data_IF_526852431848
#
_entry.id   IF_526852431848
#
_cell.length_a   1.000
_cell.length_b   1.000
_cell.length_c   1.000
_cell.angle_alpha   90.00
_cell.angle_beta   90.00
_cell.angle_gamma   90.00
#
_symmetry.space_group_name_H-M   'P 1'
#
loop_
_entity.id
_entity.type
_entity.pdbx_description
1 polymer ?
#
# COMPACT_ATOMS: atom_id res chain seq x y z
N UNK A 1 15.52 -66.28 47.23
CA UNK A 1 14.26 -65.23 47.59
C UNK A 1 14.94 -63.95 48.63
N UNK A 2 14.65 -63.08 48.60
CA UNK A 2 13.22 -62.69 48.46
C UNK A 2 12.24 -61.91 47.33
N UNK A 3 11.04 -62.27 46.18
CA UNK A 3 10.28 -62.00 47.54
C UNK A 3 9.64 -60.70 47.19
N UNK A 4 8.97 -60.23 45.65
CA UNK A 4 8.66 -58.58 45.25
C UNK A 4 7.56 -58.41 46.31
N UNK A 5 7.45 -57.16 46.22
CA UNK A 5 6.26 -56.07 46.57
C UNK A 5 6.10 -55.36 45.59
N UNK A 6 4.82 -54.76 44.87
CA UNK A 6 4.27 -53.88 44.21
C UNK A 6 4.78 -52.58 44.61
N UNK A 7 4.97 -51.44 44.03
CA UNK A 7 4.37 -50.19 44.50
C UNK A 7 3.95 -49.91 42.92
N UNK A 8 2.51 -49.23 43.57
CA UNK A 8 1.27 -48.24 42.62
C UNK A 8 1.97 -47.14 42.86
N UNK A 9 2.68 -46.71 41.37
CA UNK A 9 2.48 -45.39 40.97
C UNK A 9 1.06 -44.51 40.66
N UNK A 10 0.69 -43.47 41.01
CA UNK A 10 0.23 -43.01 40.86
C UNK A 10 0.19 -41.64 39.68
N UNK A 11 -0.18 -42.12 38.36
CA UNK A 11 -0.16 -41.34 37.40
C UNK A 11 -1.60 -40.45 37.65
N UNK A 12 -0.79 -38.59 37.40
CA UNK A 12 -1.69 -37.39 37.32
C UNK A 12 -2.24 -37.45 36.10
N UNK A 13 -3.25 -37.55 35.98
CA UNK A 13 -3.63 -37.55 34.43
C UNK A 13 -3.88 -35.88 34.50
N UNK A 14 -2.71 -35.00 33.01
CA UNK A 14 -3.17 -33.60 32.75
C UNK A 14 -4.16 -34.20 32.03
N UNK A 15 -5.15 -32.74 31.80
CA UNK A 15 -6.13 -32.88 30.54
C UNK A 15 -5.11 -32.55 29.32
N UNK A 16 -5.45 -33.21 28.40
CA UNK A 16 -4.53 -33.47 26.99
C UNK A 16 -5.55 -31.70 26.46
N UNK A 17 -5.18 -30.74 26.48
CA UNK A 17 -5.07 -29.58 25.88
C UNK A 17 -5.26 -29.84 24.60
N UNK A 18 -6.68 -30.18 23.78
CA UNK A 18 -6.73 -29.78 22.32
C UNK A 18 -6.07 -28.10 21.69
N UNK A 19 -4.87 -28.22 21.78
CA UNK A 19 -4.78 -27.23 20.65
C UNK A 19 -5.61 -27.06 19.47
N UNK A 20 -6.57 -26.47 19.08
CA UNK A 20 -7.44 -26.19 17.80
C UNK A 20 -5.99 -25.56 16.92
N UNK A 21 -5.43 -26.56 15.97
CA UNK A 21 -4.88 -26.47 14.94
C UNK A 21 -5.83 -25.15 14.05
N UNK A 22 -5.83 -23.55 13.70
CA UNK A 22 -6.61 -23.90 12.78
C UNK A 22 -5.79 -24.25 11.65
N UNK A 23 -6.80 -25.31 11.00
CA UNK A 23 -6.26 -25.83 9.83
C UNK A 23 -6.86 -24.66 8.76
N UNK A 24 -5.93 -23.93 8.46
CA UNK A 24 -6.11 -22.83 7.27
C UNK A 24 -5.75 -24.18 5.74
N UNK A 25 -7.46 -24.70 5.65
CA UNK A 25 -7.29 -25.37 4.58
C UNK A 25 -7.51 -24.29 2.90
N UNK A 26 -6.37 -24.71 2.46
CA UNK A 26 -6.22 -23.97 1.20
C UNK A 26 -8.28 -23.70 0.28
N UNK A 27 -8.45 -23.22 -0.02
CA UNK A 27 -9.83 -23.13 -0.59
C UNK A 27 -9.58 -24.48 -1.53
N UNK A 28 -10.60 -25.14 -1.31
CA UNK A 28 -10.95 -26.66 -1.83
C UNK A 28 -10.80 -26.10 -3.63
N UNK A 29 -10.86 -27.39 -4.30
CA UNK A 29 -10.96 -27.11 -6.03
C UNK A 29 -11.63 -26.19 -6.69
N UNK A 30 -13.29 -26.68 -5.64
CA UNK A 30 -14.34 -25.96 -5.54
C UNK A 30 -14.85 -24.49 -5.64
N UNK A 31 -14.19 -24.40 -4.35
CA UNK A 31 -14.19 -22.83 -4.16
C UNK A 31 -13.14 -22.07 -5.15
N UNK A 32 -11.86 -22.51 -5.28
CA UNK A 32 -11.41 -21.94 -6.33
C UNK A 32 -12.09 -21.36 -7.77
N UNK A 33 -12.73 -22.71 -8.26
CA UNK A 33 -13.43 -22.56 -9.54
C UNK A 33 -14.77 -21.26 -9.05
N UNK A 34 -15.07 -21.12 -7.54
CA UNK A 34 -16.36 -20.46 -7.78
C UNK A 34 -15.86 -19.03 -7.42
N UNK A 35 -14.14 -18.36 -7.60
CA UNK A 35 -13.60 -17.42 -7.34
C UNK A 35 -12.91 -16.78 -8.95
N UNK A 36 -12.72 -17.82 -9.48
CA UNK A 36 -12.65 -17.41 -10.99
C UNK A 36 -13.91 -17.29 -11.90
N UNK A 37 -14.84 -17.80 -12.05
CA UNK A 37 -16.04 -18.06 -12.77
C UNK A 37 -15.72 -18.31 -13.67
N UNK A 38 -16.23 -17.53 -14.78
CA UNK A 38 -15.37 -18.00 -16.07
C UNK A 38 -14.64 -17.42 -17.09
N UNK A 39 -13.56 -17.21 -15.94
CA UNK A 39 -11.90 -16.32 -16.34
C UNK A 39 -11.06 -17.34 -16.70
N UNK A 40 -10.65 -17.02 -18.29
CA UNK A 40 -9.60 -18.45 -18.58
C UNK A 40 -8.15 -17.54 -18.27
N UNK A 41 -7.84 -18.10 -17.20
CA UNK A 41 -6.29 -17.94 -16.56
C UNK A 41 -5.23 -18.25 -17.45
N UNK A 42 -5.34 -19.32 -18.64
CA UNK A 42 -4.06 -20.33 -19.20
C UNK A 42 -4.43 -18.99 -20.48
N UNK A 43 -5.28 -19.33 -21.19
CA UNK A 43 -5.12 -17.85 -22.19
C UNK A 43 -5.03 -16.52 -21.99
N UNK A 44 -5.44 -16.16 -20.96
CA UNK A 44 -5.16 -14.46 -20.38
C UNK A 44 -3.45 -14.43 -20.02
N UNK A 45 -2.74 -15.49 -19.49
CA UNK A 45 -1.22 -15.56 -19.41
C UNK A 45 -0.61 -15.61 -20.40
N UNK A 46 -0.91 -16.87 -21.59
CA UNK A 46 -0.51 -17.37 -23.02
C UNK A 46 -0.26 -16.16 -23.75
N UNK A 47 -1.32 -15.49 -23.75
CA UNK A 47 -1.73 -14.14 -25.18
C UNK A 47 -0.21 -13.18 -24.74
N UNK A 48 0.53 -13.12 -24.01
CA UNK A 48 1.35 -12.53 -23.57
C UNK A 48 2.43 -12.63 -22.59
N UNK A 49 3.36 -13.37 -23.29
CA UNK A 49 4.97 -14.01 -23.12
C UNK A 49 5.87 -13.71 -23.83
N UNK A 50 6.86 -13.54 -22.78
CA UNK A 50 8.15 -13.13 -22.90
C UNK A 50 8.23 -14.11 -24.10
N UNK A 51 9.19 -13.74 -25.25
CA UNK A 51 9.62 -14.17 -26.52
C UNK A 51 10.90 -14.88 -26.09
N UNK A 52 11.79 -16.40 -26.75
CA UNK A 52 12.75 -16.65 -25.95
C UNK A 52 14.11 -15.84 -27.13
N UNK A 53 14.74 -15.48 -25.60
CA UNK A 53 16.22 -14.55 -25.83
C UNK A 53 15.88 -12.65 -26.02
N UNK A 54 14.64 -12.70 -25.65
CA UNK A 54 14.36 -11.23 -25.30
C UNK A 54 14.36 -10.80 -23.67
N UNK A 55 14.79 -9.57 -23.24
CA UNK A 55 15.23 -9.26 -22.47
C UNK A 55 13.97 -9.32 -21.08
N UNK A 56 14.53 -10.13 -20.25
CA UNK A 56 12.48 -10.34 -19.18
C UNK A 56 12.44 -8.72 -18.23
N UNK A 57 13.19 -7.93 -18.02
CA UNK A 57 13.69 -6.34 -17.22
C UNK A 57 12.99 -5.38 -18.50
N UNK A 58 12.88 -5.58 -19.21
CA UNK A 58 12.95 -4.85 -20.81
C UNK A 58 11.87 -3.48 -20.10
N UNK A 59 10.39 -4.46 -20.35
CA UNK A 59 9.26 -4.15 -19.72
C UNK A 59 8.49 -3.81 -19.11
N UNK A 60 9.26 -4.47 -18.25
CA UNK A 60 8.25 -4.24 -16.45
C UNK A 60 9.55 -3.37 -15.62
N UNK A 61 10.66 -3.99 -15.53
CA UNK A 61 11.77 -3.41 -14.78
C UNK A 61 11.99 -4.17 -13.91
N UNK A 62 11.35 -5.21 -14.05
CA UNK A 62 11.65 -6.87 -13.14
C UNK A 62 11.60 -7.67 -14.10
N UNK A 63 11.85 -9.23 -13.51
CA UNK A 63 12.26 -10.32 -14.57
C UNK A 63 10.65 -10.84 -14.39
N UNK A 64 9.89 -10.53 -16.03
CA UNK A 64 9.05 -11.13 -16.28
C UNK A 64 8.79 -12.63 -16.22
N UNK A 65 9.91 -12.81 -16.56
CA UNK A 65 9.80 -14.99 -17.13
C UNK A 65 9.88 -15.68 -15.66
N UNK A 66 10.66 -14.94 -14.19
CA UNK A 66 10.70 -15.36 -12.94
C UNK A 66 8.70 -15.44 -12.79
N UNK A 67 8.20 -14.39 -12.91
CA UNK A 67 6.86 -13.69 -12.68
C UNK A 67 6.16 -15.08 -13.28
N UNK A 68 6.16 -15.42 -14.72
CA UNK A 68 5.19 -15.98 -15.57
C UNK A 68 5.59 -17.72 -15.14
N UNK A 69 7.03 -17.65 -14.13
CA UNK A 69 6.89 -19.23 -14.16
C UNK A 69 6.54 -19.97 -12.82
N UNK A 70 6.08 -19.22 -11.44
CA UNK A 70 5.61 -19.04 -10.83
C UNK A 70 4.16 -19.24 -10.15
N UNK A 71 3.18 -19.11 -11.49
CA UNK A 71 1.51 -19.07 -11.19
C UNK A 71 1.13 -18.64 -10.14
N UNK A 72 -0.45 -18.01 -10.53
CA UNK A 72 -1.12 -16.74 -10.07
C UNK A 72 -1.69 -16.95 -8.69
N UNK A 73 -1.11 -18.50 -7.89
CA UNK A 73 -1.57 -18.83 -6.40
C UNK A 73 -0.72 -19.39 -5.71
N UNK A 74 0.05 -18.59 -5.64
CA UNK A 74 1.83 -19.44 -4.94
C UNK A 74 1.75 -19.14 -3.71
N UNK A 75 1.88 -20.13 -2.95
CA UNK A 75 2.29 -20.33 -1.67
C UNK A 75 3.04 -18.99 -1.66
N UNK A 76 3.33 -18.24 -0.32
CA UNK A 76 3.81 -17.16 0.51
C UNK A 76 4.12 -17.50 2.11
N UNK A 77 5.51 -16.92 1.98
CA UNK A 77 5.62 -16.90 4.05
C UNK A 77 4.93 -16.09 4.75
N UNK A 78 4.18 -16.86 5.71
CA UNK A 78 3.42 -15.80 6.52
C UNK A 78 4.71 -14.74 7.43
N UNK A 79 4.35 -13.71 7.32
CA UNK A 79 6.27 -12.44 8.05
C UNK A 79 5.16 -12.20 8.99
N UNK A 80 4.42 -11.93 9.18
CA UNK A 80 3.59 -11.93 10.30
C UNK A 80 4.26 -11.59 11.90
N UNK A 81 3.98 -11.34 12.74
CA UNK A 81 4.76 -12.04 14.33
C UNK A 81 4.19 -12.67 14.79
N UNK A 82 4.56 -14.10 15.38
CA UNK A 82 3.32 -15.08 16.33
C UNK A 82 2.22 -14.26 17.06
N UNK A 83 2.67 -13.15 17.44
CA UNK A 83 1.30 -12.16 18.35
C UNK A 83 -0.04 -12.25 17.53
N UNK A 84 0.18 -11.51 16.10
CA UNK A 84 -0.93 -11.24 15.55
C UNK A 84 -1.55 -12.40 14.82
N UNK A 85 -1.06 -13.49 14.92
CA UNK A 85 -1.96 -15.04 14.71
C UNK A 85 -3.09 -15.23 15.95
N UNK A 86 -2.81 -14.46 17.09
CA UNK A 86 -3.71 -14.76 18.01
C UNK A 86 -4.92 -12.95 18.45
N UNK A 87 -4.67 -12.07 17.46
CA UNK A 87 -5.76 -10.88 17.12
C UNK A 87 -7.04 -11.43 17.20
N UNK A 88 -7.73 -10.82 17.57
CA UNK A 88 -9.50 -11.07 17.14
C UNK A 88 -9.76 -9.83 16.39
N UNK A 89 -10.46 -9.49 15.71
CA UNK A 89 -11.09 -8.68 14.93
C UNK A 89 -12.98 -8.00 15.48
N UNK A 90 -13.15 -7.37 15.06
CA UNK A 90 -15.22 -7.31 15.15
C UNK A 90 -15.45 -8.29 13.99
N UNK A 91 -16.89 -9.14 14.66
CA UNK A 91 -17.49 -9.83 13.39
C UNK A 91 -17.94 -8.78 12.01
N UNK A 92 -18.05 -7.80 12.84
CA UNK A 92 -19.23 -6.60 11.56
C UNK A 92 -18.36 -6.09 11.11
N UNK A 93 -17.07 -5.77 11.14
CA UNK A 93 -16.33 -5.12 9.94
C UNK A 93 -17.15 -4.78 8.63
N UNK A 94 -16.74 -3.25 8.30
CA UNK A 94 -17.53 -3.00 7.35
C UNK A 94 -16.19 -3.25 5.86
N UNK A 95 -17.18 -3.51 4.92
CA UNK A 95 -17.22 -4.54 3.48
C UNK A 95 -15.98 -3.06 2.91
N UNK A 96 -14.81 -3.29 2.33
CA UNK A 96 -14.04 -1.79 1.61
C UNK A 96 -14.37 -2.38 0.09
N UNK A 97 -14.36 -1.06 -0.81
CA UNK A 97 -14.00 -1.08 -2.21
C UNK A 97 -12.22 -1.22 -2.38
N UNK A 98 -12.04 -1.98 -3.20
CA UNK A 98 -10.31 -2.66 -3.44
C UNK A 98 -10.07 -1.73 -4.78
N UNK A 99 -9.10 -0.70 -4.76
CA UNK A 99 -8.81 0.23 -6.07
C UNK A 99 -7.57 -0.53 -6.60
N UNK A 100 -7.04 -0.72 -7.37
CA UNK A 100 -6.01 -1.10 -8.23
C UNK A 100 -6.19 -0.43 -9.34
N UNK A 101 -4.72 0.48 -9.67
CA UNK A 101 -4.71 1.30 -10.33
C UNK A 101 -3.43 1.03 -11.55
N UNK A 102 -3.43 0.69 -12.65
CA UNK A 102 -2.50 0.11 -13.51
C UNK A 102 -1.76 0.78 -14.90
N UNK A 103 -1.26 0.78 -15.50
CA UNK A 103 -0.50 1.22 -16.68
C UNK A 103 0.48 0.08 -17.46
N UNK A 104 0.23 -0.48 -18.72
CA UNK A 104 0.83 -1.56 -19.12
C UNK A 104 1.52 -2.47 -17.67
N UNK A 105 0.86 -3.00 -16.85
CA UNK A 105 1.41 -3.94 -16.08
C UNK A 105 1.80 -5.65 -16.87
N UNK A 106 2.70 -6.48 -16.37
CA UNK A 106 2.53 -7.52 -16.44
C UNK A 106 1.44 -8.52 -16.17
N UNK A 107 0.70 -9.12 -16.64
CA UNK A 107 -0.17 -9.73 -16.82
C UNK A 107 -0.09 -10.86 -15.64
N UNK A 108 1.05 -11.51 -15.30
CA UNK A 108 0.88 -12.85 -14.07
C UNK A 108 1.14 -11.71 -12.94
N UNK A 109 1.62 -10.51 -13.12
CA UNK A 109 2.05 -9.53 -11.44
C UNK A 109 0.38 -9.23 -11.12
N UNK A 110 -0.51 -8.65 -12.58
CA UNK A 110 -1.59 -8.02 -11.73
C UNK A 110 -2.87 -8.74 -11.73
N UNK A 111 -2.71 -10.22 -12.28
CA UNK A 111 -3.26 -11.24 -12.01
C UNK A 111 -3.31 -11.86 -10.35
N UNK A 112 -2.20 -11.65 -10.19
CA UNK A 112 -1.61 -12.34 -8.80
C UNK A 112 -1.95 -11.72 -7.94
N UNK A 113 -1.89 -10.13 -8.00
CA UNK A 113 -2.37 -9.23 -7.32
C UNK A 113 -4.27 -9.35 -6.83
N UNK A 114 -4.57 -8.84 -7.76
CA UNK A 114 -6.24 -9.32 -8.00
C UNK A 114 -6.80 -11.19 -7.12
N UNK A 115 -5.59 -12.19 -7.67
CA UNK A 115 -6.05 -13.79 -6.63
C UNK A 115 -5.57 -13.56 -5.55
N UNK A 116 -4.21 -12.99 -4.84
CA UNK A 116 -3.99 -13.04 -3.62
C UNK A 116 -4.93 -11.92 -2.73
N UNK A 117 -5.44 -11.25 -3.24
CA UNK A 117 -6.36 -10.15 -2.35
C UNK A 117 -7.79 -11.10 -2.56
N UNK A 118 -8.34 -12.13 -3.45
CA UNK A 118 -9.47 -12.70 -3.74
C UNK A 118 -9.44 -14.41 -2.21
N UNK A 119 -8.29 -14.99 -2.56
CA UNK A 119 -8.13 -15.74 -1.71
C UNK A 119 -7.35 -15.54 -0.38
N UNK A 120 -7.21 -14.54 -0.24
CA UNK A 120 -6.60 -13.94 1.28
C UNK A 120 -6.98 -13.02 2.64
N UNK A 121 -8.56 -12.55 1.80
CA UNK A 121 -9.68 -11.62 2.25
C UNK A 121 -10.46 -12.52 2.82
N UNK A 122 -11.35 -12.46 4.13
CA UNK A 122 -12.59 -12.46 4.15
C UNK A 122 -13.32 -12.13 2.34
N UNK A 123 -14.48 -13.56 2.30
CA UNK A 123 -15.38 -12.83 1.02
C UNK A 123 -16.24 -11.57 1.27
N UNK A 124 -17.01 -11.62 2.76
CA UNK A 124 -17.72 -10.76 3.19
C UNK A 124 -16.92 -8.58 3.16
N UNK A 125 -15.94 -9.52 3.03
CA UNK A 125 -15.38 -7.87 3.33
C UNK A 125 -14.94 -7.25 1.99
N UNK A 126 -14.65 -7.95 0.83
CA UNK A 126 -14.39 -7.41 -0.35
C UNK A 126 -16.27 -7.19 -0.88
N UNK A 127 -16.10 -5.79 -0.57
CA UNK A 127 -17.08 -5.20 -1.45
C UNK A 127 -16.92 -5.14 -3.12
N UNK A 128 -15.84 -4.69 -3.95
CA UNK A 128 -15.82 -5.05 -5.20
C UNK A 128 -14.08 -4.74 -5.22
N UNK A 129 -13.85 -5.16 -6.56
CA UNK A 129 -11.88 -4.75 -6.84
C UNK A 129 -11.92 -4.05 -7.93
N UNK A 130 -11.68 -2.97 -8.18
CA UNK A 130 -12.11 -1.99 -9.11
C UNK A 130 -10.78 -1.36 -9.81
N UNK A 131 -10.32 -2.38 -10.82
CA UNK A 131 -9.19 -1.97 -11.76
C UNK A 131 -9.28 -1.06 -12.44
N UNK A 132 -8.64 0.26 -12.29
CA UNK A 132 -8.09 1.27 -13.07
C UNK A 132 -7.49 1.44 -13.75
N UNK A 133 -7.65 0.85 -15.40
CA UNK A 133 -6.63 0.89 -16.38
C UNK A 133 -6.47 2.18 -17.21
N UNK A 134 -5.16 2.78 -16.62
CA UNK A 134 -4.54 4.31 -16.97
C UNK A 134 -4.01 4.45 -18.53
N UNK A 135 -4.96 4.18 -19.34
CA UNK A 135 -4.81 4.08 -20.94
C UNK A 135 -3.63 3.11 -21.35
N UNK A 136 -3.67 1.43 -20.71
CA UNK A 136 -2.75 0.19 -21.29
C UNK A 136 -2.75 0.25 -22.99
N UNK A 137 -1.56 0.17 -23.18
CA UNK A 137 -1.95 -0.29 -24.26
C UNK A 137 -2.38 -1.07 -25.04
N UNK A 138 -3.16 -1.93 -24.25
CA UNK A 138 -3.78 -3.34 -24.73
C UNK A 138 -5.20 -3.63 -23.79
N UNK A 139 -6.32 -2.78 -24.20
CA UNK A 139 -7.65 -2.54 -23.43
C UNK A 139 -8.31 -3.97 -23.03
N UNK A 140 -7.63 -5.48 -23.72
CA UNK A 140 -8.54 -6.35 -23.31
C UNK A 140 -7.81 -7.35 -21.89
N UNK A 141 -7.11 -6.52 -21.31
CA UNK A 141 -6.36 -7.26 -20.16
C UNK A 141 -6.95 -6.55 -19.10
N UNK A 142 -7.75 -5.21 -19.19
CA UNK A 142 -8.83 -4.99 -17.78
C UNK A 142 -10.52 -5.79 -18.43
N UNK A 143 -10.86 -5.45 -19.92
CA UNK A 143 -11.89 -6.73 -20.05
C UNK A 143 -11.90 -7.82 -19.76
N UNK A 144 -10.94 -8.63 -19.87
CA UNK A 144 -10.43 -10.24 -19.49
C UNK A 144 -10.90 -10.25 -18.02
N UNK A 145 -10.42 -9.03 -16.87
CA UNK A 145 -10.05 -9.26 -16.03
C UNK A 145 -11.79 -9.20 -15.05
N UNK A 146 -12.22 -8.64 -15.44
CA UNK A 146 -13.61 -7.37 -15.49
C UNK A 146 -14.49 -9.20 -15.27
N UNK A 147 -14.44 -10.48 -16.13
CA UNK A 147 -14.49 -11.39 -16.18
C UNK A 147 -14.63 -12.66 -14.63
N UNK A 148 -13.49 -12.17 -13.54
CA UNK A 148 -13.52 -12.36 -12.40
C UNK A 148 -14.73 -12.01 -11.60
N UNK A 149 -15.64 -12.83 -10.47
CA UNK A 149 -16.28 -12.35 -9.64
C UNK A 149 -15.64 -11.14 -8.54
N UNK A 150 -16.76 -10.45 -8.99
CA UNK A 150 -15.89 -9.01 -7.71
C UNK A 150 -15.43 -8.23 -8.66
N UNK A 151 -14.61 -8.10 -9.41
CA UNK A 151 -13.53 -7.53 -10.31
C UNK A 151 -14.35 -6.14 -11.56
N UNK A 152 -14.24 -5.37 -11.39
CA UNK A 152 -14.47 -4.39 -12.29
C UNK A 152 -13.71 -3.32 -13.27
N UNK A 153 -13.88 -3.48 -14.43
CA UNK A 153 -12.93 -2.58 -14.79
C UNK A 153 -13.21 -0.96 -14.97
N UNK A 154 -12.34 -0.20 -14.82
CA UNK A 154 -12.67 1.18 -15.41
C UNK A 154 -11.59 1.91 -16.11
N UNK A 155 -11.76 2.02 -17.58
CA UNK A 155 -10.70 2.09 -18.56
C UNK A 155 -10.38 3.92 -18.82
N UNK A 156 -9.50 4.57 -18.56
CA UNK A 156 -9.16 5.70 -18.82
C UNK A 156 -9.41 5.82 -20.52
N UNK A 157 -9.70 7.16 -21.16
CA UNK A 157 -9.42 7.03 -22.69
C UNK A 157 -8.27 8.03 -23.40
N UNK A 158 -7.68 8.34 -22.09
CA UNK A 158 -6.03 8.72 -22.30
C UNK A 158 -5.50 8.75 -20.94
N UNK A 159 -4.15 8.85 -21.11
CA UNK A 159 -3.15 8.52 -20.12
C UNK A 159 -3.49 9.30 -18.66
N UNK A 160 -3.79 9.43 -17.77
CA UNK A 160 -4.48 10.60 -16.71
C UNK A 160 -3.03 10.34 -15.29
N UNK A 161 -2.89 9.01 -15.02
CA UNK A 161 -1.59 9.05 -14.31
C UNK A 161 -2.48 8.80 -12.91
N UNK A 162 -1.07 8.04 -11.78
CA UNK A 162 -1.88 6.83 -11.18
C UNK A 162 -3.12 8.28 -10.19
N UNK A 163 -2.23 9.09 -9.53
CA UNK A 163 -3.10 10.13 -9.22
C UNK A 163 -4.92 10.45 -9.55
N UNK A 164 -5.16 10.77 -10.64
CA UNK A 164 -6.76 11.18 -11.29
C UNK A 164 -7.07 9.47 -11.75
N UNK A 165 -6.73 8.74 -12.02
CA UNK A 165 -6.92 7.44 -12.00
C UNK A 165 -7.49 6.75 -10.38
N UNK A 166 -6.87 7.31 -9.21
CA UNK A 166 -7.17 6.09 -7.69
C UNK A 166 -8.54 7.46 -7.51
N UNK A 167 -8.16 8.87 -8.05
CA UNK A 167 -9.39 9.80 -7.78
C UNK A 167 -10.61 9.43 -8.49
N UNK A 168 -10.59 8.59 -9.80
CA UNK A 168 -12.05 7.91 -10.13
C UNK A 168 -12.15 6.26 -9.84
N UNK A 169 -11.29 5.54 -9.51
CA UNK A 169 -12.02 4.89 -8.65
C UNK A 169 -12.25 4.63 -7.57
N UNK A 170 -11.48 5.71 -6.78
CA UNK A 170 -12.47 5.71 -5.20
C UNK A 170 -13.74 6.52 -5.52
N UNK A 171 -14.08 7.44 -6.62
CA UNK A 171 -15.72 8.03 -7.18
C UNK A 171 -16.61 6.94 -7.71
N UNK A 172 -16.02 5.94 -8.28
CA UNK A 172 -16.53 4.82 -8.15
C UNK A 172 -16.84 3.75 -7.24
N UNK A 173 -16.14 3.41 -6.21
CA UNK A 173 -16.69 2.81 -5.40
C UNK A 173 -17.45 2.97 -4.46
N UNK A 174 -18.30 1.61 -4.12
CA UNK A 174 -19.55 1.85 -3.60
C UNK A 174 -19.40 1.69 -2.09
N UNK A 175 -18.25 0.72 -1.73
CA UNK A 175 -18.09 0.66 -0.40
C UNK A 175 -18.60 2.22 0.68
N UNK A 176 -18.02 1.79 1.83
CA UNK A 176 -17.42 3.37 2.96
C UNK A 176 -16.13 3.13 3.31
N UNK A 177 -15.43 2.13 3.12
CA UNK A 177 -14.33 1.98 3.25
C UNK A 177 -13.58 2.16 1.82
N UNK A 178 -12.01 2.70 1.67
CA UNK A 178 -10.98 2.28 0.54
C UNK A 178 -9.96 1.53 0.88
N UNK A 179 -9.50 0.77 0.04
CA UNK A 179 -8.32 0.24 -0.20
C UNK A 179 -7.96 0.01 -1.07
N UNK A 180 -6.70 0.87 -1.26
CA UNK A 180 -6.18 1.11 -2.49
C UNK A 180 -4.05 -0.03 -2.42
N UNK A 181 -4.26 -0.23 -3.67
CA UNK A 181 -3.26 -0.93 -3.85
C UNK A 181 -2.78 -0.88 -5.29
N UNK A 182 -1.00 -0.79 -5.18
CA UNK A 182 -0.58 -0.95 -6.45
C UNK A 182 -0.51 -2.54 -7.08
N UNK A 183 -0.42 -2.18 -8.31
CA UNK A 183 -0.52 -3.94 -9.66
C UNK A 183 0.24 -4.53 -9.40
N UNK A 184 1.47 -4.96 -8.68
CA UNK A 184 2.36 -5.80 -8.09
C UNK A 184 2.42 -6.27 -7.09
N UNK A 185 1.36 -6.69 -6.67
CA UNK A 185 1.06 -6.38 -5.05
C UNK A 185 1.27 -8.06 -4.79
N UNK A 186 1.92 -8.52 -3.64
CA UNK A 186 0.70 -10.19 -2.88
C UNK A 186 0.83 -9.80 -1.54
N UNK A 187 -0.67 -9.84 -1.06
CA UNK A 187 -1.11 -9.91 0.36
C UNK A 187 -0.95 -10.90 0.90
N UNK A 188 -0.87 -10.60 2.70
CA UNK A 188 -0.44 -12.02 3.54
C UNK A 188 -1.69 -12.24 4.21
N UNK A 189 -1.64 -13.70 4.86
CA UNK A 189 -2.64 -13.81 5.73
C UNK A 189 -3.39 -12.75 6.50
N UNK A 190 -4.72 -12.50 6.66
CA UNK A 190 -5.38 -11.51 7.46
C UNK A 190 -4.76 -10.13 7.40
N UNK A 191 -3.95 -10.02 6.19
CA UNK A 191 -3.67 -8.66 5.86
C UNK A 191 -4.65 -7.25 6.22
N UNK A 192 -5.96 -7.84 5.72
CA UNK A 192 -7.30 -6.52 5.63
C UNK A 192 -7.63 -6.10 7.34
N UNK A 193 -7.83 -7.27 7.71
CA UNK A 193 -8.77 -6.73 9.43
C UNK A 193 -8.32 -5.88 9.69
N UNK A 194 -6.80 -5.72 10.37
CA UNK A 194 -6.22 -5.41 11.32
C UNK A 194 -6.36 -3.63 10.69
N UNK A 195 -6.32 -3.44 9.10
CA UNK A 195 -6.38 -2.26 8.47
C UNK A 195 -7.96 -1.61 8.58
N UNK A 196 -8.88 -2.67 8.43
CA UNK A 196 -10.33 -1.76 8.77
C UNK A 196 -10.78 -1.78 10.02
N UNK A 197 -10.58 -2.89 10.84
CA UNK A 197 -11.00 -2.30 12.30
C UNK A 197 -9.92 -1.10 12.71
N UNK A 198 -8.60 -0.63 12.14
CA UNK A 198 -8.06 0.65 12.22
C UNK A 198 -8.91 1.81 12.17
N UNK A 199 -9.57 1.88 11.23
CA UNK A 199 -10.26 3.02 10.62
C UNK A 199 -11.93 2.63 11.04
N UNK A 200 -11.99 1.59 11.36
CA UNK A 200 -13.77 1.60 12.04
C UNK A 200 -13.51 2.38 13.50
N UNK A 201 -12.60 2.16 14.06
CA UNK A 201 -12.29 2.69 15.40
C UNK A 201 -12.17 4.35 15.66
N UNK A 202 -11.76 4.92 13.91
CA UNK A 202 -11.39 6.44 14.14
C UNK A 202 -11.33 6.25 12.49
N UNK A 203 -12.36 7.51 11.65
CA UNK A 203 -12.53 7.12 10.58
C UNK A 203 -11.73 8.10 9.94
N UNK A 204 -10.90 8.92 10.72
CA UNK A 204 -9.88 9.96 10.41
C UNK A 204 -8.46 9.43 10.33
N UNK A 205 -8.25 8.10 10.57
CA UNK A 205 -6.77 7.20 10.37
C UNK A 205 -6.82 6.81 8.67
N UNK A 206 -6.24 7.41 8.08
CA UNK A 206 -5.31 6.42 7.35
C UNK A 206 -3.98 5.63 7.63
N UNK A 207 -4.23 4.40 7.42
CA UNK A 207 -3.48 3.13 7.47
C UNK A 207 -2.68 2.29 6.66
N UNK A 208 -1.14 1.90 6.86
CA UNK A 208 -0.91 0.95 5.33
C UNK A 208 -0.29 -0.24 6.44
N UNK A 209 0.33 -1.68 5.70
CA UNK A 209 0.50 -2.39 5.96
C UNK A 209 2.47 -2.44 6.42
N UNK A 210 2.74 -2.88 6.82
CA UNK A 210 4.33 -3.72 6.50
C UNK A 210 3.81 -4.16 5.19
N UNK A 211 5.04 -2.59 4.25
CA UNK A 211 5.60 -3.28 3.05
C UNK A 211 6.90 -4.68 2.80
N UNK A 212 6.52 -6.04 3.03
CA UNK A 212 7.22 -6.73 2.52
C UNK A 212 7.70 -6.53 0.83
N UNK A 213 9.10 -7.34 0.73
CA UNK A 213 9.90 -7.00 -0.42
C UNK A 213 9.50 -7.77 -1.44
N UNK A 214 8.80 -8.04 -3.03
CA UNK A 214 8.86 -9.11 -3.22
C UNK A 214 9.94 -8.70 -4.58
N UNK A 215 10.99 -9.58 -4.33
CA UNK A 215 12.69 -9.17 -5.14
C UNK A 215 12.20 -9.14 -6.81
N UNK A 216 12.60 -8.04 -7.28
CA UNK A 216 12.82 -7.79 -8.37
C UNK A 216 12.92 -8.72 -9.79
N UNK A 217 14.38 -9.83 -9.10
CA UNK A 217 14.67 -10.40 -9.56
C UNK A 217 14.04 -11.98 -10.01
N UNK A 218 14.43 -12.92 -8.78
CA UNK A 218 13.96 -13.91 -8.28
C UNK A 218 12.09 -14.21 -7.85
N UNK A 219 11.72 -13.46 -7.55
CA UNK A 219 10.04 -12.76 -7.34
C UNK A 219 10.30 -13.37 -5.67
N UNK A 220 11.00 -13.98 -4.92
CA UNK A 220 11.52 -14.24 -3.15
C UNK A 220 10.49 -12.92 -2.56
N UNK A 221 9.51 -13.77 -2.05
CA UNK A 221 8.62 -13.02 -1.16
C UNK A 221 9.35 -12.50 0.37
N UNK A 222 10.01 -11.62 0.72
CA UNK A 222 11.00 -11.28 1.70
C UNK A 222 10.44 -10.74 3.21
N UNK A 223 10.37 -11.40 4.38
CA UNK A 223 9.96 -9.93 5.35
C UNK A 223 10.53 -8.61 5.20
N UNK A 224 9.69 -7.61 5.19
CA UNK A 224 10.22 -6.05 5.59
C UNK A 224 10.31 -5.97 7.28
N UNK A 225 11.27 -5.10 7.81
CA UNK A 225 11.40 -4.47 9.25
C UNK A 225 9.95 -4.39 9.97
N UNK A 226 9.55 -4.70 11.11
CA UNK A 226 8.53 -3.86 11.87
C UNK A 226 8.94 -2.83 12.48
N UNK A 227 10.44 -2.59 12.35
CA UNK A 227 10.80 -1.20 13.32
C UNK A 227 10.93 0.55 12.18
N UNK A 228 10.47 -0.16 11.13
CA UNK A 228 10.81 1.45 9.59
C UNK A 228 9.24 1.69 10.15
N UNK A 229 9.27 3.23 9.59
CA UNK A 229 8.50 4.05 9.56
C UNK A 229 8.82 4.90 8.14
N UNK A 230 7.66 5.83 7.49
CA UNK A 230 8.47 6.37 6.48
C UNK A 230 8.22 7.50 7.06
N UNK A 231 9.81 8.18 6.49
CA UNK A 231 10.01 9.65 6.44
C UNK A 231 10.62 9.94 5.11
N UNK A 232 11.19 11.28 5.17
CA UNK A 232 11.55 12.09 3.92
C UNK A 232 12.64 12.74 4.34
N UNK A 233 13.82 13.29 2.97
CA UNK A 233 14.78 14.57 3.17
C UNK A 233 14.02 16.16 2.55
N UNK A 234 14.52 17.05 2.70
CA UNK A 234 13.87 18.20 2.45
C UNK A 234 13.92 18.41 0.99
N UNK A 235 14.72 17.49 0.06
CA UNK A 235 14.09 17.02 -1.45
C UNK A 235 12.50 17.18 -1.61
N UNK A 236 12.33 16.13 -0.17
CA UNK A 236 10.91 15.43 -0.75
C UNK A 236 10.94 14.14 -1.32
N UNK A 237 12.00 13.52 -1.18
CA UNK A 237 12.79 12.21 -1.42
C UNK A 237 12.14 11.43 -0.12
N UNK A 238 11.18 10.33 -0.57
CA UNK A 238 10.98 9.60 0.56
C UNK A 238 11.47 8.46 1.22
N UNK A 239 11.86 8.10 2.07
CA UNK A 239 13.36 7.24 2.84
C UNK A 239 12.55 6.12 3.92
N UNK A 240 12.77 5.31 4.36
CA UNK A 240 12.39 4.58 5.21
C UNK A 240 13.29 4.86 6.01
N UNK A 241 12.73 5.28 7.38
CA UNK A 241 13.82 5.44 9.04
C UNK A 241 13.44 4.75 10.00
N UNK A 242 13.95 4.09 10.91
CA UNK A 242 14.02 3.46 11.77
C UNK A 242 13.31 4.46 12.87
N UNK A 243 12.37 3.66 13.66
CA UNK A 243 11.62 4.34 14.77
C UNK A 243 12.61 4.74 15.98
N UNK A 244 12.48 5.88 16.07
CA UNK A 244 13.15 6.54 17.11
C UNK A 244 13.38 5.44 18.19
N UNK A 245 14.70 5.37 18.80
CA UNK A 245 15.35 4.73 20.12
C UNK A 245 13.82 4.69 21.16
N UNK A 246 12.77 6.23 21.44
CA UNK A 246 12.47 6.13 22.83
C UNK A 246 11.36 5.50 22.33
N UNK A 247 10.66 6.00 20.96
CA UNK A 247 9.37 4.94 20.65
C UNK A 247 9.52 3.48 20.98
N UNK A 248 10.69 3.67 20.23
CA UNK A 248 11.27 1.62 20.37
C UNK A 248 10.54 1.42 21.41
N UNK A 249 11.91 2.00 22.07
CA UNK A 249 11.56 0.93 24.10
C UNK A 249 10.06 1.25 24.59
N UNK A 250 9.40 1.98 24.31
CA UNK A 250 8.24 2.43 24.69
C UNK A 250 7.18 1.08 24.31
N UNK A 251 7.72 0.40 23.29
CA UNK A 251 6.24 -0.26 22.29
C UNK A 251 6.89 -2.09 22.94
N UNK A 252 5.94 -1.97 23.90
CA UNK A 252 5.74 -3.17 25.04
C UNK A 252 5.16 -4.66 24.06
N UNK A 253 4.59 -4.21 23.26
CA UNK A 253 3.29 -5.10 22.18
C UNK A 253 4.08 -4.67 20.57
N UNK A 254 4.46 -5.64 20.25
CA UNK A 254 5.21 -5.43 18.81
C UNK A 254 3.45 -5.53 17.70
N UNK A 255 3.12 -5.90 17.83
CA UNK A 255 1.54 -5.69 17.11
C UNK A 255 0.90 -4.03 16.89
N UNK A 256 1.50 -3.64 18.16
CA UNK A 256 0.73 -1.70 18.30
C UNK A 256 0.90 -1.44 17.02
N UNK A 257 0.26 -0.54 16.57
CA UNK A 257 0.41 0.39 15.20
C UNK A 257 1.51 1.05 15.29
N UNK A 258 2.28 1.57 14.44
CA UNK A 258 3.38 2.67 14.33
C UNK A 258 2.93 4.05 13.74
N UNK A 259 2.67 4.98 14.38
CA UNK A 259 2.57 6.46 13.79
C UNK A 259 4.12 6.68 13.06
N UNK A 260 3.47 7.29 11.74
CA UNK A 260 4.14 7.68 10.63
C UNK A 260 3.91 8.40 10.04
N UNK A 261 5.15 9.53 9.87
CA UNK A 261 4.97 11.21 9.39
C UNK A 261 4.62 10.91 7.92
N UNK A 262 4.86 9.72 7.45
CA UNK A 262 4.73 9.98 5.45
C UNK A 262 4.57 8.84 5.34
N UNK A 263 3.63 8.40 4.66
CA UNK A 263 3.38 7.48 3.76
C UNK A 263 3.81 6.89 2.79
N UNK A 264 4.08 5.66 1.97
CA UNK A 264 4.81 5.26 0.81
C UNK A 264 3.81 5.54 -0.31
N UNK A 265 2.37 5.64 -0.29
CA UNK A 265 1.48 6.11 -0.78
C UNK A 265 0.82 5.26 -1.49
N UNK A 266 1.77 3.75 -1.96
CA UNK A 266 0.78 2.84 -2.91
C UNK A 266 -0.27 2.18 -1.98
N UNK A 267 0.03 2.01 -1.23
CA UNK A 267 -1.05 0.89 -0.26
C UNK A 267 -1.46 1.08 0.97
N UNK A 268 -2.68 1.73 1.64
CA UNK A 268 -3.12 2.12 2.40
C UNK A 268 -4.71 1.89 2.11
N UNK A 269 -5.60 1.83 3.15
CA UNK A 269 -7.01 1.58 3.70
C UNK A 269 -7.20 3.28 4.56
N UNK A 270 -8.26 3.90 3.96
CA UNK A 270 -9.24 5.45 4.67
C UNK A 270 -10.56 4.97 4.02
N UNK A 271 -10.99 5.63 5.40
CA UNK A 271 -12.75 6.19 4.83
C UNK A 271 -13.07 6.67 3.96
N UNK A 272 -14.00 6.65 3.02
CA UNK A 272 -14.25 7.35 1.81
C UNK A 272 -14.85 8.55 2.48
N UNK A 273 -15.78 8.64 3.02
CA UNK A 273 -16.00 10.05 3.86
C UNK A 273 -15.07 10.96 4.26
N UNK A 274 -14.23 10.46 4.63
CA UNK A 274 -12.80 11.47 4.87
C UNK A 274 -11.93 11.34 4.21
N UNK A 275 -11.57 10.68 3.21
CA UNK A 275 -11.29 10.58 1.92
C UNK A 275 -11.47 11.99 1.00
N UNK A 276 -13.14 11.94 0.69
CA UNK A 276 -13.81 13.06 0.24
C UNK A 276 -13.66 14.33 0.66
N UNK A 277 -13.86 14.10 2.24
CA UNK A 277 -13.63 15.56 3.06
C UNK A 277 -12.67 16.18 2.90
N UNK A 278 -11.35 15.26 3.12
CA UNK A 278 -10.17 15.88 2.89
C UNK A 278 -9.82 16.33 1.69
N UNK A 279 -10.89 16.62 0.43
CA UNK A 279 -10.54 16.61 -0.77
C UNK A 279 -9.61 16.01 -1.72
N UNK A 280 -10.12 14.25 -1.89
CA UNK A 280 -9.48 13.62 -2.07
C UNK A 280 -8.02 13.57 -2.58
N UNK A 281 -7.34 13.63 -4.12
CA UNK A 281 -6.05 13.60 -4.54
C UNK A 281 -5.87 15.10 -5.03
N UNK A 282 -4.50 15.65 -5.26
CA UNK A 282 -4.72 16.94 -5.99
C UNK A 282 -4.62 16.39 -7.33
N UNK A 283 -5.67 16.36 -8.52
CA UNK A 283 -6.02 16.54 -9.71
C UNK A 283 -5.44 17.10 -10.69
N UNK A 284 -4.43 17.84 -10.30
CA UNK A 284 -3.07 18.60 -10.80
C UNK A 284 -1.76 18.45 -10.87
N UNK A 285 -2.10 17.09 -10.28
CA UNK A 285 -0.72 16.39 -10.26
C UNK A 285 -0.90 15.59 -11.20
N UNK A 286 0.44 15.06 -11.89
CA UNK A 286 0.60 14.14 -13.26
C UNK A 286 1.54 12.93 -12.78
N UNK A 287 1.07 11.95 -13.71
CA UNK A 287 1.76 10.54 -13.81
C UNK A 287 1.60 9.80 -12.78
N UNK A 288 2.82 10.56 -11.80
CA UNK A 288 3.74 9.47 -10.38
C UNK A 288 4.69 10.45 -9.87
N UNK A 289 4.58 10.24 -8.31
CA UNK A 289 5.33 11.02 -7.23
C UNK A 289 4.69 11.99 -6.63
N UNK A 290 4.72 12.52 -5.40
CA UNK A 290 4.69 14.14 -4.84
C UNK A 290 3.34 13.64 -3.86
N UNK A 291 2.15 13.20 -4.51
CA UNK A 291 1.08 12.92 -3.82
C UNK A 291 1.24 12.09 -2.46
N UNK A 292 1.66 11.32 -2.38
CA UNK A 292 2.03 10.69 -1.21
C UNK A 292 2.65 11.57 0.03
N UNK A 293 3.49 12.49 -0.09
CA UNK A 293 3.76 13.72 0.95
C UNK A 293 2.54 14.52 1.13
N UNK A 294 1.63 14.99 0.03
CA UNK A 294 1.13 16.26 -0.28
C UNK A 294 -0.25 15.36 0.39
N UNK A 295 -0.67 14.15 0.14
CA UNK A 295 -1.81 13.23 1.15
C UNK A 295 -0.93 13.24 2.53
N UNK A 296 0.02 13.08 3.13
CA UNK A 296 0.72 12.80 4.14
C UNK A 296 0.69 14.16 5.24
N UNK A 297 1.30 15.05 4.70
CA UNK A 297 0.90 16.54 5.27
C UNK A 297 -0.52 16.76 5.40
N UNK A 298 -1.54 16.77 4.51
CA UNK A 298 -2.93 17.13 4.26
C UNK A 298 -3.68 16.79 5.50
N UNK A 299 -3.15 14.76 5.46
CA UNK A 299 -4.08 13.93 6.32
C UNK A 299 -3.48 14.55 8.28
N UNK A 300 -2.19 14.93 8.48
CA UNK A 300 -1.64 15.20 9.74
C UNK A 300 -2.34 16.66 9.84
N UNK A 301 -2.01 17.20 9.00
CA UNK A 301 -2.38 18.99 9.56
C UNK A 301 -3.88 19.35 9.63
N UNK A 302 -4.58 18.72 8.79
CA UNK A 302 -6.14 19.01 9.05
C UNK A 302 -6.73 17.62 9.87
N UNK A 303 -6.29 17.22 11.10
CA UNK A 303 -7.03 16.33 12.24
C UNK A 303 -7.19 15.28 12.21
N UNK A 304 -6.72 14.20 11.14
CA UNK A 304 -6.34 12.86 11.30
C UNK A 304 -4.60 12.22 11.49
N UNK A 305 -4.53 11.09 11.24
CA UNK A 305 -3.27 10.25 11.30
C UNK A 305 -2.83 9.07 10.74
N UNK A 306 -1.84 9.18 10.27
CA UNK A 306 -0.86 7.86 9.85
C UNK A 306 -0.37 7.03 10.27
N UNK A 307 -0.81 5.45 9.92
CA UNK A 307 -0.43 4.69 11.18
C UNK A 307 0.30 3.25 10.07
N UNK A 308 1.29 2.89 10.79
CA UNK A 308 1.69 1.45 9.69
C UNK A 308 1.19 0.46 10.95
N UNK A 309 0.56 -0.80 10.31
CA UNK A 309 -0.01 -1.53 11.45
C UNK A 309 1.02 -3.38 10.96
N UNK A 310 1.87 -3.24 12.14
CA UNK A 310 2.62 -4.58 12.06
C UNK A 310 1.90 -5.93 11.64
N UNK A 311 0.81 -6.12 11.59
CA UNK A 311 0.47 -6.96 11.68
C UNK A 311 -0.30 -7.33 10.19
N UNK A 312 -0.29 -6.08 9.59
CA UNK A 312 -1.07 -6.25 7.86
C UNK A 312 0.37 -6.15 7.20
N UNK A 313 0.37 -7.20 6.55
CA UNK A 313 1.39 -7.79 5.23
C UNK A 313 1.52 -7.20 3.98
N UNK A 314 1.70 -6.86 3.46
CA UNK A 314 1.75 -7.05 1.68
C UNK A 314 3.35 -6.82 1.16
N UNK A 315 3.24 -7.63 0.50
CA UNK A 315 4.66 -8.04 -0.59
C UNK A 315 4.05 -6.98 -1.58
N UNK A 316 5.48 -6.08 -2.12
CA UNK A 316 5.33 -5.49 -3.09
C UNK A 316 6.56 -5.67 -4.16
N UNK A 317 6.48 -5.70 -5.32
CA UNK A 317 7.89 -5.58 -6.19
C UNK A 317 8.39 -4.17 -6.53
N UNK A 318 9.29 -3.67 -6.20
CA UNK A 318 10.54 -2.71 -5.68
C UNK A 318 11.41 -2.43 -6.65
N UNK A 319 10.96 -1.42 -8.20
CA UNK A 319 11.86 -1.48 -8.85
C UNK A 319 12.72 -0.52 -9.04
N UNK A 320 13.82 -0.34 -9.41
CA UNK A 320 14.56 0.28 -9.71
C UNK A 320 14.81 1.64 -10.74
N UNK A 321 13.82 1.22 -11.84
CA UNK A 321 13.45 2.24 -12.75
C UNK A 321 12.20 2.11 -13.04
N UNK A 322 11.53 3.12 -13.42
CA UNK A 322 10.18 3.22 -14.08
C UNK A 322 10.10 2.57 -15.66
N UNK A 323 8.66 1.33 -15.57
CA UNK A 323 8.75 1.08 -17.17
C UNK A 323 7.61 1.76 -17.92
N UNK A 324 7.42 3.02 -17.46
CA UNK A 324 6.05 3.95 -18.46
C UNK A 324 7.47 5.09 -18.51
N UNK A 325 6.70 6.02 -19.70
CA UNK A 325 6.85 6.84 -20.03
C UNK A 325 6.17 7.95 -19.61
N UNK A 326 6.94 9.34 -19.53
CA UNK A 326 6.70 10.72 -18.68
C UNK A 326 6.35 11.70 -19.91
N UNK A 327 5.39 12.37 -20.33
CA UNK A 327 5.55 12.71 -21.54
C UNK A 327 6.23 14.36 -21.54
N UNK A 328 6.41 14.55 -19.91
CA UNK A 328 6.77 15.95 -19.70
C UNK A 328 8.62 15.70 -19.01
N UNK A 329 8.71 13.86 -19.33
CA UNK A 329 9.99 14.13 -18.25
C UNK A 329 9.73 13.92 -17.04
N UNK A 330 10.67 12.59 -16.12
CA UNK A 330 10.04 12.09 -14.74
C UNK A 330 10.50 13.60 -13.94
N UNK A 331 11.72 14.02 -14.20
CA UNK A 331 12.09 14.74 -13.27
C UNK A 331 11.42 15.86 -13.10
N UNK A 332 11.05 16.56 -14.37
CA UNK A 332 9.87 17.74 -14.72
C UNK A 332 8.67 17.58 -14.04
N UNK A 333 7.98 16.29 -14.01
CA UNK A 333 6.95 15.92 -13.83
C UNK A 333 6.93 15.45 -11.92
N UNK A 334 8.10 14.72 -11.56
CA UNK A 334 8.53 14.91 -9.85
C UNK A 334 8.37 16.20 -9.40
N UNK A 335 9.54 16.83 -9.73
CA UNK A 335 9.74 18.16 -9.44
C UNK A 335 7.94 19.30 -9.46
N UNK A 336 7.29 19.00 -10.81
CA UNK A 336 5.79 19.61 -10.85
C UNK A 336 4.79 19.30 -9.53
N UNK A 337 4.83 17.67 -9.24
CA UNK A 337 3.93 17.53 -8.63
C UNK A 337 4.44 17.74 -6.58
N UNK A 338 5.42 17.37 -6.37
CA UNK A 338 6.61 18.00 -4.93
C UNK A 338 6.63 19.37 -5.18
N UNK A 339 6.75 20.43 -5.88
CA UNK A 339 6.25 21.73 -5.48
C UNK A 339 4.83 22.13 -5.50
N UNK A 340 3.58 21.42 -6.46
CA UNK A 340 2.44 21.95 -5.40
C UNK A 340 2.17 21.27 -4.31
N UNK A 341 3.07 19.87 -3.61
CA UNK A 341 3.08 20.01 -1.89
C UNK A 341 3.42 20.74 -1.55
N UNK A 342 4.55 20.93 -1.63
CA UNK A 342 5.41 21.93 -0.75
C UNK A 342 4.76 23.73 -0.45
N UNK A 343 4.52 23.69 -1.87
CA UNK A 343 3.77 25.40 -2.07
C UNK A 343 2.13 25.16 -0.97
N UNK A 344 1.43 24.28 -0.97
CA UNK A 344 0.24 24.40 -0.43
C UNK A 344 0.40 24.09 0.90
N UNK A 345 1.21 23.00 1.50
CA UNK A 345 1.94 22.32 2.96
C UNK A 345 2.69 22.91 3.80
N UNK A 346 4.05 23.64 3.43
CA UNK A 346 5.13 23.37 3.47
C UNK A 346 5.29 24.74 4.40
N UNK A 347 4.35 25.72 4.26
CA UNK A 347 4.58 27.61 4.54
C UNK A 347 5.93 27.65 4.25
N UNK A 348 6.67 28.35 5.61
CA UNK A 348 7.58 28.63 4.95
C UNK A 348 8.92 27.62 4.85
N UNK A 349 8.94 26.13 5.57
CA UNK A 349 9.95 25.68 5.36
C UNK A 349 9.82 24.86 4.14
N UNK A 350 9.04 25.23 2.78
CA UNK A 350 9.40 25.31 1.29
C UNK A 350 10.77 25.81 1.19
N UNK A 351 11.26 26.78 1.77
CA UNK A 351 12.72 27.13 1.40
C UNK A 351 13.60 26.20 1.45
N UNK A 352 13.59 25.31 2.22
CA UNK A 352 14.57 23.80 2.62
C UNK A 352 14.54 23.14 1.52
N UNK A 353 12.81 22.89 0.94
CA UNK A 353 12.91 22.27 -0.11
C UNK A 353 13.44 22.82 -1.37
N UNK A 354 13.63 23.98 -1.86
CA UNK A 354 14.08 25.09 -2.88
C UNK A 354 15.32 24.75 -2.85
N UNK A 355 16.30 24.58 -1.13
CA UNK A 355 17.59 24.62 -1.12
C UNK A 355 18.04 23.19 -1.12
N UNK A 356 17.47 22.25 -0.99
CA UNK A 356 17.74 20.86 -1.03
C UNK A 356 17.67 20.60 -2.83
N UNK A 357 16.96 21.21 -3.44
CA UNK A 357 16.83 20.54 -4.93
C UNK A 357 16.47 21.71 -5.40
N UNK A 358 16.95 22.77 -5.91
CA UNK A 358 17.45 23.86 -6.76
C UNK A 358 16.71 24.36 -8.09
N UNK A 359 16.56 22.80 -8.81
CA UNK A 359 16.58 23.03 -10.53
C UNK A 359 14.81 23.02 -10.15
N UNK A 360 14.30 22.86 -8.52
CA UNK A 360 12.61 23.14 -8.51
C UNK A 360 12.52 24.74 -8.69
N UNK A 361 13.44 25.99 -8.56
CA UNK A 361 13.66 26.89 -8.45
C UNK A 361 12.77 27.53 -10.03
N UNK A 362 11.62 28.41 -10.41
CA UNK A 362 11.32 28.90 -11.53
C UNK A 362 10.56 28.18 -12.11
N UNK A 363 10.43 26.65 -12.38
CA UNK A 363 9.61 25.55 -12.61
C UNK A 363 8.01 26.35 -12.68
N UNK A 364 7.50 25.61 -13.69
CA UNK A 364 5.71 26.20 -13.72
C UNK A 364 5.39 24.69 -12.87
N UNK A 365 4.14 24.99 -11.72
CA UNK A 365 3.34 23.97 -11.04
C UNK A 365 1.96 24.36 -11.05
N UNK A 366 1.14 25.02 -12.07
CA UNK A 366 0.03 25.37 -12.69
C UNK A 366 -0.49 26.07 -11.13
N UNK A 367 -1.95 26.45 -10.93
CA UNK A 367 -2.63 26.90 -10.47
C UNK A 367 -2.29 25.99 -9.03
N UNK A 368 -2.85 26.43 -7.71
CA UNK A 368 -3.08 25.70 -6.71
C UNK A 368 -4.23 26.45 -5.66
N UNK A 369 -4.90 27.40 -6.38
CA UNK A 369 -5.99 28.44 -5.46
C UNK A 369 -6.66 26.98 -4.95
N UNK A 370 -7.16 26.18 -5.30
CA UNK A 370 -8.05 25.55 -4.72
C UNK A 370 -7.57 24.65 -3.95
N UNK A 371 -6.26 24.16 -4.15
CA UNK A 371 -5.81 23.26 -2.86
C UNK A 371 -5.57 24.12 -1.64
N UNK A 372 -5.44 25.80 -1.94
CA UNK A 372 -5.62 27.09 -0.56
C UNK A 372 -6.46 27.05 -0.42
N UNK A 373 -7.54 27.46 -0.96
CA UNK A 373 -8.99 27.25 -0.15
C UNK A 373 -9.22 26.09 0.60
N UNK A 374 -8.84 24.85 -0.16
CA UNK A 374 -9.56 23.73 0.88
C UNK A 374 -8.64 23.80 2.15
N UNK A 375 -7.21 24.11 2.32
CA UNK A 375 -6.86 24.19 3.66
C UNK A 375 -7.11 25.05 4.62
N UNK A 376 -7.99 26.24 3.96
CA UNK A 376 -8.50 27.57 4.72
C UNK A 376 -9.36 26.96 5.02
N UNK A 377 -11.02 25.96 4.16
CA UNK A 377 -11.72 25.72 4.41
C UNK A 377 -11.81 24.67 5.82
N UNK A 378 -10.75 23.55 5.60
CA UNK A 378 -10.52 22.55 6.91
C UNK A 378 -9.75 23.30 8.06
N UNK A 379 -9.78 24.06 7.66
CA UNK A 379 -8.53 25.10 9.23
C UNK A 379 -7.54 24.14 9.62
N UNK A 380 -6.78 23.51 8.53
CA UNK A 380 -5.67 22.91 9.08
C UNK A 380 -4.88 23.68 9.77
N UNK A 381 -4.03 23.10 10.46
CA UNK A 381 -2.32 23.57 11.02
C UNK A 381 -1.40 23.82 10.49
N UNK A 382 -0.80 24.76 10.75
CA UNK A 382 0.60 24.87 10.22
C UNK A 382 1.51 23.95 10.33
N UNK A 383 2.52 23.84 9.24
CA UNK A 383 3.85 22.77 9.14
C UNK A 383 4.57 22.69 10.28
N UNK A 384 4.88 24.06 11.25
CA UNK A 384 5.67 23.70 12.50
C UNK A 384 4.58 22.45 13.32
N UNK A 385 3.77 22.56 13.44
CA UNK A 385 2.49 21.38 13.86
C UNK A 385 2.71 20.37 13.59
N UNK A 386 2.92 20.20 12.38
CA UNK A 386 3.39 18.74 11.67
C UNK A 386 4.45 17.87 11.86
N UNK A 387 5.70 18.86 11.87
CA UNK A 387 7.20 18.66 12.83
C UNK A 387 6.84 18.16 13.99
N UNK A 388 6.02 18.95 14.78
CA UNK A 388 6.28 18.57 15.96
C UNK A 388 5.85 17.37 16.70
N UNK A 389 4.27 16.92 15.81
CA UNK A 389 3.70 16.33 16.16
C UNK A 389 4.54 14.92 15.63
N UNK A 390 4.63 14.80 14.37
CA UNK A 390 5.28 13.70 13.92
C UNK A 390 7.06 13.46 13.95
N UNK A 391 7.94 14.23 13.72
CA UNK A 391 8.96 14.18 13.94
C UNK A 391 9.68 14.31 15.01
N UNK A 392 8.99 15.18 16.05
CA UNK A 392 9.55 15.37 17.17
C UNK A 392 10.80 16.56 16.85
N UNK A 393 11.30 16.97 18.48
CA UNK A 393 11.91 18.05 18.59
C UNK A 393 13.33 18.25 17.50
N UNK A 394 13.94 16.71 17.42
CA UNK A 394 15.37 16.77 16.75
C UNK A 394 15.12 15.47 15.76
N UNK A 395 13.63 15.88 15.15
CA UNK A 395 13.73 14.85 14.03
C UNK A 395 13.38 15.69 12.75
N UNK A 396 13.61 16.80 12.76
CA UNK A 396 13.83 17.58 11.29
C UNK A 396 15.16 17.40 10.87
N UNK A 397 14.68 17.13 9.58
CA UNK A 397 16.00 16.84 8.33
C UNK A 397 17.02 17.45 8.56
N UNK A 398 17.98 17.14 8.50
CA UNK A 398 19.15 18.25 8.47
C UNK A 398 18.83 19.47 7.92
N UNK A 399 18.92 20.37 8.63
CA UNK A 399 18.73 21.77 7.65
C UNK A 399 19.59 21.75 6.95
N UNK A 400 19.52 22.03 5.18
CA UNK A 400 21.20 22.61 4.82
C UNK A 400 20.92 23.93 4.80
N UNK A 401 22.12 24.30 4.84
CA UNK A 401 22.85 26.32 5.29
C UNK A 401 22.16 26.75 3.84
N UNK A 402 21.47 27.36 4.46
CA UNK A 402 21.01 28.80 4.48
C UNK A 402 22.01 29.44 3.92
N UNK A 403 22.61 29.87 3.08
CA UNK A 403 23.65 30.45 2.21
C UNK A 403 22.78 31.88 2.57
N UNK A 404 23.60 32.67 2.99
CA UNK A 404 22.76 34.30 2.76
C UNK A 404 23.08 34.61 1.43
N UNK A 405 22.04 35.58 1.20
CA UNK A 405 22.00 35.83 -0.51
C UNK A 405 23.09 37.28 -0.31
#
# INVERSE_FOLDING_TARGET
HPLFFSFLFFSFLHPKIKVSQSLFSHPSLEQQSQLLGQFDEKAFLSSKQLKAGEDPYREHAFNLQESDRLGSERAIRDTRHYRCAAMTFDPDLPPTSIIITFHNEARSTLLRTIKSVLMRSPPHLIQEIILVDDFSSNPEDCRLLSQIPKVRCLRNERREGLIRSRVRGASAASASILTLLDSHCEVNTDWLQPMIQRVKEDHTRAVSPIIDVISLDNFAYLAASADLRGGFDWSLHFKWEQIPIEQKMARNDPTQPIRTPVIAGGIFVMDKGWFNHLGQYDTHMDIWGGENFELSFRVWMCGGSLEILPCSRVGHVFRKRHPYDFPEGNALTYIKNTRRAAEVWMDEYKQYYYTARPSAQGKAFGSIADRLALRRKLNCNSFLTFTGLCLGSDGLPDKPELRPK
#
